data_IF_639453850169
#
_entry.id   IF_639453850169
#
_cell.length_a   1.000
_cell.length_b   1.000
_cell.length_c   1.000
_cell.angle_alpha   90.00
_cell.angle_beta   90.00
_cell.angle_gamma   90.00
#
_symmetry.space_group_name_H-M   'P 1'
#
loop_
_entity.id
_entity.type
_entity.pdbx_description
1 polymer ?
#
# COMPACT_ATOMS: atom_id res chain seq x y z
N UNK A 1 -6.13 -46.06 -32.14
CA UNK A 1 -6.62 -44.57 -32.04
C UNK A 1 -5.48 -43.99 -31.60
N UNK A 2 -4.72 -42.98 -32.28
CA UNK A 2 -3.82 -42.13 -31.35
C UNK A 2 -4.73 -41.42 -30.23
N UNK A 3 -4.54 -40.88 -29.29
CA UNK A 3 -4.61 -39.79 -28.50
C UNK A 3 -4.35 -38.77 -28.67
N UNK A 4 -5.16 -37.53 -29.12
CA UNK A 4 -5.09 -36.09 -29.63
C UNK A 4 -4.26 -35.72 -27.82
N UNK A 5 -3.03 -35.06 -28.54
CA UNK A 5 -2.84 -34.42 -26.73
C UNK A 5 -3.99 -32.75 -26.78
N UNK A 6 -4.73 -33.08 -25.88
CA UNK A 6 -5.84 -31.84 -25.29
C UNK A 6 -4.62 -31.05 -25.31
N UNK A 7 -4.79 -29.79 -25.93
CA UNK A 7 -3.58 -28.74 -26.03
C UNK A 7 -4.39 -28.07 -24.70
N UNK A 8 -3.90 -27.90 -23.65
CA UNK A 8 -3.93 -26.89 -22.39
C UNK A 8 -3.83 -26.13 -22.63
N UNK A 9 -4.87 -24.80 -23.01
CA UNK A 9 -4.59 -23.68 -23.43
C UNK A 9 -3.75 -23.09 -21.95
N UNK A 10 -2.51 -21.97 -21.92
CA UNK A 10 -2.42 -21.33 -20.73
C UNK A 10 -3.32 -20.63 -19.33
N UNK A 11 -3.07 -20.34 -18.86
CA UNK A 11 -4.27 -19.99 -18.01
C UNK A 11 -4.39 -18.69 -18.43
N UNK A 12 -3.40 -18.44 -18.86
CA UNK A 12 -3.19 -16.72 -19.01
C UNK A 12 -3.98 -16.47 -19.93
N UNK A 13 -3.60 -17.33 -21.20
CA UNK A 13 -4.58 -17.10 -22.49
C UNK A 13 -6.01 -17.37 -22.29
N UNK A 14 -6.16 -18.49 -21.39
CA UNK A 14 -7.47 -18.72 -21.20
C UNK A 14 -8.51 -17.99 -20.46
N UNK A 15 -7.97 -16.85 -19.36
CA UNK A 15 -8.38 -15.57 -18.86
C UNK A 15 -8.28 -14.37 -19.74
N UNK A 16 -7.44 -14.35 -20.70
CA UNK A 16 -7.61 -13.12 -21.30
C UNK A 16 -8.86 -13.37 -22.78
N UNK A 17 -8.75 -14.68 -22.86
CA UNK A 17 -9.84 -15.36 -23.70
C UNK A 17 -11.25 -14.82 -22.79
N UNK A 18 -11.35 -15.26 -21.73
CA UNK A 18 -12.90 -15.17 -20.80
C UNK A 18 -13.03 -13.75 -20.81
N UNK A 19 -12.14 -12.74 -20.56
CA UNK A 19 -12.32 -11.06 -20.12
C UNK A 19 -12.63 -10.55 -21.74
N UNK A 20 -12.55 -11.05 -22.63
CA UNK A 20 -12.82 -10.99 -23.94
C UNK A 20 -14.23 -11.12 -24.54
N UNK A 21 -15.19 -12.13 -23.82
CA UNK A 21 -16.47 -12.62 -23.61
C UNK A 21 -17.06 -11.96 -23.05
N UNK A 22 -16.67 -11.15 -22.04
CA UNK A 22 -17.64 -10.80 -20.75
C UNK A 22 -18.65 -9.42 -21.71
N UNK A 23 -20.09 -9.32 -20.93
CA UNK A 23 -21.06 -8.66 -21.59
C UNK A 23 -20.94 -7.32 -21.10
N UNK A 24 -20.84 -6.15 -21.74
CA UNK A 24 -20.62 -4.75 -21.57
C UNK A 24 -20.66 -3.85 -20.22
N UNK A 25 -22.31 -4.75 -19.78
CA UNK A 25 -22.32 -4.52 -18.40
C UNK A 25 -21.77 -5.77 -17.47
N UNK A 26 -21.11 -6.61 -17.33
CA UNK A 26 -20.26 -7.18 -16.86
C UNK A 26 -18.46 -6.28 -16.56
N UNK A 27 -18.10 -6.05 -17.36
CA UNK A 27 -17.10 -5.38 -18.12
C UNK A 27 -17.31 -3.57 -17.12
N UNK A 28 -18.29 -3.07 -17.04
CA UNK A 28 -18.26 -1.93 -16.77
C UNK A 28 -19.06 -2.09 -14.98
N UNK A 29 -19.61 -3.04 -14.49
CA UNK A 29 -19.58 -3.06 -13.42
C UNK A 29 -18.01 -3.45 -11.98
N UNK A 30 -17.54 -4.55 -13.26
CA UNK A 30 -15.90 -4.89 -12.76
C UNK A 30 -15.00 -3.48 -12.66
N UNK A 31 -15.46 -2.64 -13.77
CA UNK A 31 -14.22 -1.80 -13.87
C UNK A 31 -14.99 -0.84 -12.70
N UNK A 32 -15.67 -0.53 -12.25
CA UNK A 32 -16.10 0.60 -11.30
C UNK A 32 -16.16 -0.18 -10.16
N UNK A 33 -15.92 -1.33 -9.85
CA UNK A 33 -15.81 -2.36 -8.46
C UNK A 33 -13.84 -2.05 -8.45
N UNK A 34 -13.50 -2.06 -9.61
CA UNK A 34 -11.81 -2.10 -9.69
C UNK A 34 -11.58 -0.81 -9.10
N UNK A 35 -11.91 0.65 -9.45
CA UNK A 35 -11.87 2.07 -9.21
C UNK A 35 -12.38 1.70 -7.61
N UNK A 36 -13.46 1.41 -7.30
CA UNK A 36 -13.85 1.91 -6.07
C UNK A 36 -13.00 1.08 -4.17
N UNK A 37 -12.57 -0.23 -5.00
CA UNK A 37 -12.20 -1.13 -3.91
C UNK A 37 -10.89 -0.96 -4.37
N UNK A 38 -9.85 -1.50 -4.99
CA UNK A 38 -8.39 -2.07 -5.28
C UNK A 38 -7.66 -0.40 -5.72
N UNK A 39 -8.05 0.39 -6.68
CA UNK A 39 -7.44 1.53 -6.99
C UNK A 39 -7.53 2.78 -6.26
N UNK A 40 -8.54 2.14 -4.99
CA UNK A 40 -8.83 3.44 -3.79
C UNK A 40 -7.48 3.06 -2.57
N UNK A 41 -7.24 1.74 -3.00
CA UNK A 41 -6.14 1.26 -1.93
C UNK A 41 -4.93 1.07 -2.44
N UNK A 42 -4.73 1.32 -3.64
CA UNK A 42 -3.31 1.11 -4.67
C UNK A 42 -3.02 1.80 -5.91
N UNK A 43 -3.50 3.27 -5.87
CA UNK A 43 -3.96 4.47 -6.32
C UNK A 43 -2.67 4.44 -7.79
N UNK A 44 -3.28 3.80 -8.65
CA UNK A 44 -2.28 3.51 -9.78
C UNK A 44 -2.82 4.45 -11.02
N UNK A 45 -4.32 4.74 -11.17
CA UNK A 45 -4.86 5.78 -12.18
C UNK A 45 -5.83 6.47 -11.65
N UNK A 46 -6.01 7.83 -11.97
CA UNK A 46 -6.34 8.69 -11.42
C UNK A 46 -7.92 8.53 -11.73
N UNK A 47 -9.18 8.34 -10.39
CA UNK A 47 -9.93 8.07 -10.38
C UNK A 47 -11.62 8.48 -11.18
N UNK A 48 -11.12 9.79 -11.33
CA UNK A 48 -12.11 10.27 -12.26
C UNK A 48 -11.96 9.98 -13.90
N UNK A 49 -10.61 9.33 -13.91
CA UNK A 49 -10.18 8.68 -15.87
C UNK A 49 -10.33 7.19 -15.85
N UNK A 50 -10.43 6.77 -14.97
CA UNK A 50 -9.98 5.41 -15.12
C UNK A 50 -11.72 4.84 -15.54
N UNK A 51 -12.79 5.29 -15.67
CA UNK A 51 -13.91 4.86 -16.10
C UNK A 51 -13.95 5.27 -17.83
N UNK A 52 -13.70 6.43 -17.93
CA UNK A 52 -13.16 6.86 -19.29
C UNK A 52 -12.65 6.34 -20.41
N UNK A 53 -11.41 5.70 -19.47
CA UNK A 53 -10.13 5.12 -20.18
C UNK A 53 -10.61 4.04 -20.46
N UNK A 54 -11.25 3.00 -19.61
CA UNK A 54 -11.98 1.55 -19.80
C UNK A 54 -12.99 1.45 -20.73
N UNK A 55 -14.36 2.74 -20.86
CA UNK A 55 -14.71 3.14 -21.84
C UNK A 55 -14.41 3.18 -23.16
N UNK A 56 -13.46 4.11 -23.10
CA UNK A 56 -12.56 4.86 -24.47
C UNK A 56 -11.94 3.92 -24.84
N UNK A 57 -11.68 2.73 -24.19
CA UNK A 57 -10.55 1.88 -24.89
C UNK A 57 -9.13 1.62 -25.08
N UNK A 58 -8.82 2.78 -23.94
CA UNK A 58 -6.89 3.42 -23.98
C UNK A 58 -6.54 2.57 -22.90
N UNK A 59 -7.27 1.43 -22.23
CA UNK A 59 -6.63 0.80 -21.45
C UNK A 59 -6.98 -0.78 -22.19
N UNK A 60 -5.63 -1.51 -22.29
CA UNK A 60 -5.50 -2.67 -24.07
C UNK A 60 -4.66 -3.35 -23.02
N UNK A 61 -4.57 -4.26 -23.93
CA UNK A 61 -3.05 -5.66 -23.34
C UNK A 61 -3.51 -6.29 -22.78
N UNK A 62 -2.85 -6.80 -21.98
CA UNK A 62 -2.75 -7.70 -20.47
C UNK A 62 -3.25 -6.94 -19.19
N UNK A 63 -3.08 -5.52 -19.44
CA UNK A 63 -4.00 -4.84 -18.74
C UNK A 63 -5.13 -4.98 -17.93
N UNK A 64 -5.93 -4.72 -18.97
CA UNK A 64 -7.51 -4.97 -18.73
C UNK A 64 -8.30 -6.36 -18.38
N UNK A 65 -7.44 -7.40 -18.56
CA UNK A 65 -7.88 -8.77 -17.98
C UNK A 65 -7.35 -8.81 -16.67
N UNK A 66 -6.07 -8.16 -16.25
CA UNK A 66 -5.78 -7.96 -14.92
C UNK A 66 -6.26 -7.16 -13.99
N UNK A 67 -7.18 -5.91 -14.51
CA UNK A 67 -8.37 -5.10 -13.67
C UNK A 67 -9.31 -6.36 -13.73
N UNK A 68 -10.42 -6.70 -14.41
CA UNK A 68 -11.11 -7.64 -14.32
C UNK A 68 -11.05 -8.67 -13.64
N UNK A 69 -9.75 -9.28 -13.66
CA UNK A 69 -9.44 -11.08 -12.61
C UNK A 69 -9.48 -10.14 -11.49
N UNK A 70 -8.92 -9.08 -11.08
CA UNK A 70 -8.35 -8.58 -9.50
C UNK A 70 -10.02 -8.64 -9.49
N UNK A 71 -10.52 -7.88 -9.65
CA UNK A 71 -12.04 -7.27 -9.35
C UNK A 71 -13.26 -7.97 -8.75
N UNK A 72 -12.85 -8.95 -10.18
CA UNK A 72 -14.21 -10.59 -9.63
C UNK A 72 -13.54 -11.59 -8.68
N UNK A 73 -12.19 -11.63 -8.87
CA UNK A 73 -11.92 -12.25 -7.26
C UNK A 73 -11.72 -12.07 -6.01
N UNK A 74 -12.04 -10.26 -6.00
CA UNK A 74 -12.32 -9.51 -4.50
C UNK A 74 -13.75 -9.62 -4.14
N UNK A 75 -14.51 -9.75 -5.16
CA UNK A 75 -15.88 -9.76 -4.60
C UNK A 75 -16.86 -11.09 -4.84
N UNK A 76 -16.18 -12.27 -4.93
CA UNK A 76 -17.18 -13.71 -4.81
C UNK A 76 -17.77 -13.75 -5.74
N UNK A 77 -17.62 -13.36 -6.92
CA UNK A 77 -18.70 -12.77 -8.04
C UNK A 77 -18.43 -13.79 -9.00
N UNK A 78 -19.24 -14.71 -9.12
CA UNK A 78 -18.54 -16.16 -10.69
C UNK A 78 -18.90 -15.26 -11.69
N UNK A 79 -18.14 -13.63 -12.28
CA UNK A 79 -18.31 -13.66 -13.43
C UNK A 79 -17.48 -14.26 -14.54
N UNK A 80 -16.22 -14.61 -14.20
CA UNK A 80 -15.21 -15.68 -14.72
C UNK A 80 -15.73 -17.19 -14.56
N UNK A 81 -17.08 -17.05 -15.20
CA UNK A 81 -17.80 -18.36 -14.86
C UNK A 81 -16.80 -19.26 -15.60
N UNK A 82 -15.98 -20.47 -15.44
CA UNK A 82 -15.28 -21.21 -16.12
C UNK A 82 -14.29 -22.13 -15.06
N UNK A 83 -14.03 -23.50 -15.79
CA UNK A 83 -12.51 -24.06 -15.04
C UNK A 83 -11.29 -23.15 -15.01
N UNK A 84 -11.35 -21.73 -15.58
CA UNK A 84 -10.55 -21.26 -14.72
C UNK A 84 -10.02 -20.83 -13.90
N UNK A 85 -8.95 -21.24 -13.29
CA UNK A 85 -7.87 -20.82 -12.14
C UNK A 85 -7.53 -19.26 -12.39
N UNK A 86 -8.50 -18.20 -11.83
CA UNK A 86 -7.77 -17.02 -11.98
C UNK A 86 -6.88 -16.46 -10.86
N UNK A 87 -6.43 -17.43 -10.07
CA UNK A 87 -5.21 -16.96 -9.15
C UNK A 87 -3.81 -17.39 -10.44
N UNK A 88 -3.90 -18.77 -10.50
CA UNK A 88 -3.02 -19.72 -11.30
C UNK A 88 -3.25 -18.72 -13.00
N UNK A 89 -3.81 -18.23 -13.00
CA UNK A 89 -3.66 -17.41 -14.30
C UNK A 89 -3.03 -16.13 -14.39
N UNK A 90 -2.98 -15.28 -12.86
CA UNK A 90 -2.95 -13.86 -12.65
C UNK A 90 -1.33 -14.43 -12.26
N UNK A 91 -0.87 -15.29 -11.23
CA UNK A 91 0.53 -16.05 -11.20
C UNK A 91 1.48 -16.00 -12.36
N UNK A 92 1.01 -16.83 -13.87
CA UNK A 92 1.49 -17.07 -15.05
C UNK A 92 1.38 -15.94 -15.94
N UNK A 93 0.76 -14.62 -16.21
CA UNK A 93 1.03 -13.44 -16.25
C UNK A 93 2.00 -12.72 -15.72
N UNK A 94 1.65 -13.11 -14.20
CA UNK A 94 2.69 -12.07 -13.15
C UNK A 94 4.54 -12.38 -13.85
N UNK A 95 4.73 -13.93 -14.29
CA UNK A 95 5.88 -14.50 -14.42
C UNK A 95 6.38 -13.74 -16.14
N UNK A 96 5.10 -14.19 -16.83
CA UNK A 96 5.43 -13.36 -18.25
C UNK A 96 5.77 -12.02 -18.33
N UNK A 97 4.29 -11.16 -17.43
CA UNK A 97 4.74 -10.12 -17.97
C UNK A 97 6.23 -9.53 -17.34
N UNK A 98 6.58 -8.71 -18.59
CA UNK A 98 7.94 -8.09 -18.76
C UNK A 98 7.47 -6.53 -19.10
N UNK A 99 7.96 -5.55 -18.76
CA UNK A 99 8.30 -4.06 -19.31
C UNK A 99 9.35 -3.93 -20.08
N UNK A 100 8.44 -4.26 -21.26
CA UNK A 100 9.41 -4.31 -22.91
C UNK A 100 9.80 -2.66 -23.22
N UNK A 101 9.01 -1.90 -23.12
CA UNK A 101 9.00 -0.18 -23.36
C UNK A 101 10.84 0.00 -22.49
N UNK A 102 11.31 0.54 -23.23
CA UNK A 102 12.83 0.76 -22.91
C UNK A 102 12.64 2.57 -22.68
N UNK A 103 11.83 3.17 -23.48
CA UNK A 103 11.39 4.52 -22.98
C UNK A 103 9.71 4.61 -22.65
N UNK A 104 9.84 5.87 -21.77
CA UNK A 104 8.36 6.36 -21.12
C UNK A 104 7.59 6.93 -22.17
N UNK A 105 8.07 7.37 -23.44
CA UNK A 105 7.37 7.78 -24.48
C UNK A 105 6.72 7.18 -25.51
N UNK A 106 6.97 5.80 -24.94
CA UNK A 106 6.65 4.45 -26.16
C UNK A 106 5.32 4.21 -26.22
N UNK A 107 3.92 4.16 -27.27
CA UNK A 107 3.05 3.64 -26.87
C UNK A 107 2.93 2.28 -26.14
N UNK A 108 1.81 2.47 -25.25
CA UNK A 108 1.74 1.40 -24.34
C UNK A 108 2.38 0.97 -22.84
N UNK A 109 3.89 2.03 -22.98
CA UNK A 109 4.36 1.87 -21.65
C UNK A 109 3.73 2.09 -20.57
N UNK A 110 2.80 3.08 -20.41
CA UNK A 110 2.50 3.62 -18.95
C UNK A 110 1.13 2.26 -18.58
N UNK A 111 0.85 1.37 -20.12
CA UNK A 111 -0.59 -0.04 -19.49
C UNK A 111 0.89 -0.90 -18.86
N UNK A 112 1.61 -1.39 -20.05
CA UNK A 112 2.96 -2.43 -19.21
C UNK A 112 3.49 -1.98 -17.78
N UNK A 113 3.48 -0.76 -17.28
CA UNK A 113 3.74 -0.25 -16.55
C UNK A 113 3.08 -0.59 -15.07
N UNK A 114 1.79 -0.03 -15.51
CA UNK A 114 0.71 -0.67 -14.78
C UNK A 114 0.35 -1.88 -14.66
N UNK A 115 0.25 -2.42 -15.14
CA UNK A 115 0.31 -4.06 -15.52
C UNK A 115 1.05 -4.80 -14.39
N UNK A 116 2.19 -4.37 -14.64
CA UNK A 116 3.48 -4.97 -13.53
C UNK A 116 3.24 -4.23 -12.53
N UNK A 117 2.55 -3.02 -12.19
CA UNK A 117 2.65 -2.95 -10.98
C UNK A 117 1.33 -3.48 -9.94
N UNK A 118 0.40 -3.66 -10.62
CA UNK A 118 -1.05 -4.24 -10.44
C UNK A 118 -0.44 -5.59 -10.17
N UNK A 119 0.00 -6.54 -10.64
CA UNK A 119 0.45 -7.87 -10.64
C UNK A 119 1.51 -7.72 -9.71
N UNK A 120 2.70 -7.36 -9.10
CA UNK A 120 3.35 -7.34 -8.24
C UNK A 120 2.39 -7.14 -6.69
N UNK A 121 1.60 -5.73 -7.00
CA UNK A 121 0.45 -5.79 -5.75
C UNK A 121 0.21 -7.13 -5.20
N UNK A 122 -0.55 -7.39 -5.81
CA UNK A 122 -1.26 -8.52 -6.35
C UNK A 122 -0.33 -9.81 -5.67
N UNK A 123 0.17 -10.37 -6.13
CA UNK A 123 0.61 -11.58 -6.11
C UNK A 123 1.48 -11.69 -4.13
N UNK A 124 1.90 -10.07 -4.07
CA UNK A 124 2.88 -9.87 -2.90
C UNK A 124 1.16 -10.01 -1.88
N UNK A 125 0.38 -9.54 -1.95
CA UNK A 125 -1.07 -9.75 -1.47
C UNK A 125 -1.25 -11.05 -1.32
N UNK A 126 -0.99 -12.40 -2.04
CA UNK A 126 -1.66 -13.52 -1.91
C UNK A 126 -0.44 -14.36 -1.05
N UNK A 127 0.55 -13.95 -1.81
CA UNK A 127 1.38 -15.00 -1.21
C UNK A 127 3.13 -14.16 -0.77
N UNK A 128 3.15 -13.28 0.13
CA UNK A 128 4.23 -12.37 0.44
C UNK A 128 5.57 -13.53 0.29
N UNK A 129 6.66 -13.01 0.43
CA UNK A 129 7.90 -13.74 0.02
C UNK A 129 9.13 -13.01 -0.90
N UNK A 130 10.13 -14.27 -1.07
CA UNK A 130 11.31 -13.60 -1.27
C UNK A 130 11.17 -13.37 -3.19
N UNK A 131 10.45 -14.05 -3.80
CA UNK A 131 10.03 -13.77 -4.91
C UNK A 131 9.32 -12.50 -5.36
N UNK A 132 8.52 -11.93 -5.11
CA UNK A 132 7.71 -11.02 -4.77
C UNK A 132 8.54 -9.68 -4.79
N UNK A 133 9.32 -10.02 -3.17
CA UNK A 133 10.66 -8.77 -3.17
C UNK A 133 11.44 -8.49 -4.10
N UNK A 134 11.73 -9.87 -4.95
CA UNK A 134 12.71 -9.81 -6.15
C UNK A 134 12.15 -9.11 -7.11
N UNK A 135 10.57 -9.11 -7.64
CA UNK A 135 10.04 -8.64 -8.93
C UNK A 135 9.68 -6.76 -8.15
N UNK A 136 9.97 -6.87 -7.26
CA UNK A 136 9.36 -5.20 -6.86
C UNK A 136 10.50 -4.84 -7.03
N UNK A 137 11.57 -5.47 -6.66
CA UNK A 137 13.64 -5.18 -6.92
C UNK A 137 13.54 -5.11 -8.23
N UNK A 138 13.59 -5.86 -9.41
CA UNK A 138 13.41 -5.94 -10.58
C UNK A 138 12.84 -3.83 -11.15
N UNK A 139 11.68 -4.41 -10.80
CA UNK A 139 10.61 -3.02 -10.85
C UNK A 139 11.27 -1.65 -10.42
N UNK A 140 11.66 -1.59 -9.42
CA UNK A 140 12.59 -0.43 -8.67
C UNK A 140 13.59 -0.40 -9.77
N UNK A 141 14.24 -0.68 -9.76
CA UNK A 141 15.69 -0.72 -10.21
C UNK A 141 15.24 -0.21 -11.93
N UNK A 142 14.09 -0.82 -12.53
CA UNK A 142 13.61 -0.62 -13.89
C UNK A 142 12.90 1.05 -13.97
N UNK A 143 12.67 1.56 -12.54
CA UNK A 143 11.80 2.71 -12.48
C UNK A 143 12.90 3.90 -12.39
N UNK A 144 13.81 3.90 -11.81
CA UNK A 144 14.86 4.06 -11.80
C UNK A 144 15.55 4.70 -13.10
N UNK A 145 15.68 3.48 -14.03
CA UNK A 145 16.50 3.47 -15.34
C UNK A 145 15.36 4.26 -16.20
N UNK A 146 14.23 4.41 -16.58
CA UNK A 146 13.47 5.30 -16.42
C UNK A 146 13.23 6.49 -16.35
N UNK A 147 13.85 6.86 -15.26
CA UNK A 147 13.81 8.38 -14.38
C UNK A 147 12.31 8.35 -13.94
N UNK A 148 11.57 7.49 -13.57
CA UNK A 148 10.14 7.62 -12.96
C UNK A 148 10.14 8.79 -11.24
N UNK A 149 11.32 8.20 -10.86
CA UNK A 149 11.72 9.23 -9.51
C UNK A 149 11.69 10.70 -10.15
N UNK A 150 12.13 11.31 -11.00
CA UNK A 150 12.28 12.45 -11.50
C UNK A 150 11.92 13.14 -12.58
N UNK A 151 10.79 12.64 -12.49
CA UNK A 151 9.30 13.64 -13.51
C UNK A 151 9.46 14.51 -13.95
N UNK A 152 9.66 15.44 -12.79
CA UNK A 152 8.79 16.61 -12.47
C UNK A 152 10.51 17.91 -12.34
N UNK A 153 11.74 16.96 -12.40
CA UNK A 153 13.06 17.46 -12.67
C UNK A 153 13.27 18.40 -14.07
N UNK A 154 13.46 19.61 -13.18
CA UNK A 154 13.72 20.57 -14.91
C UNK A 154 15.16 20.18 -15.47
N UNK A 155 15.68 19.41 -14.70
CA UNK A 155 17.34 19.33 -15.49
C UNK A 155 17.14 17.86 -15.74
N UNK A 156 16.40 17.25 -15.42
CA UNK A 156 16.57 15.76 -16.28
C UNK A 156 15.03 15.31 -17.23
N UNK A 157 14.03 16.74 -17.39
CA UNK A 157 13.10 16.18 -17.85
C UNK A 157 13.24 15.74 -19.72
N UNK A 158 14.07 16.55 -20.23
CA UNK A 158 14.69 16.02 -21.37
C UNK A 158 15.07 14.56 -21.56
N UNK A 159 16.23 13.67 -20.82
CA UNK A 159 16.85 13.08 -20.93
C UNK A 159 16.03 12.57 -20.83
N UNK A 160 14.57 12.11 -20.04
CA UNK A 160 13.98 11.03 -20.19
C UNK A 160 12.64 11.35 -20.68
N UNK A 161 12.58 12.09 -21.39
CA UNK A 161 11.68 12.40 -22.26
C UNK A 161 10.15 13.00 -21.95
N UNK A 162 10.02 13.50 -20.58
CA UNK A 162 9.17 14.10 -19.62
C UNK A 162 8.75 15.40 -20.23
N UNK A 163 9.50 15.85 -20.86
CA UNK A 163 9.51 17.04 -21.88
C UNK A 163 8.05 16.94 -23.09
N UNK A 164 8.12 15.89 -23.28
CA UNK A 164 7.41 15.54 -25.00
C UNK A 164 5.92 15.00 -24.09
N UNK A 165 5.11 14.99 -22.90
CA UNK A 165 4.19 14.75 -22.38
C UNK A 165 3.58 15.80 -21.73
N UNK A 166 1.61 15.73 -21.94
CA UNK A 166 0.82 16.51 -21.12
C UNK A 166 0.84 16.92 -19.91
N UNK A 167 0.53 17.24 -19.03
CA UNK A 167 0.80 17.36 -17.74
C UNK A 167 -0.38 16.06 -17.14
N UNK A 168 -1.63 16.15 -18.02
CA UNK A 168 -2.50 14.89 -17.70
C UNK A 168 -1.40 13.25 -17.21
N UNK A 169 -0.98 12.90 -18.65
CA UNK A 169 -0.12 12.04 -18.77
C UNK A 169 1.69 11.93 -17.80
N UNK A 170 1.92 13.05 -16.86
CA UNK A 170 2.62 13.03 -16.09
C UNK A 170 2.00 12.95 -15.37
N UNK A 171 0.50 13.13 -14.71
CA UNK A 171 0.30 12.75 -13.86
C UNK A 171 -0.14 11.42 -13.51
N UNK A 172 -0.36 10.55 -14.30
CA UNK A 172 -0.34 9.14 -14.58
C UNK A 172 0.96 8.67 -14.34
N UNK A 173 2.12 8.94 -14.57
CA UNK A 173 3.16 8.41 -13.93
C UNK A 173 3.51 9.01 -13.01
N UNK A 174 3.22 9.62 -12.56
CA UNK A 174 3.16 10.11 -10.72
C UNK A 174 2.21 9.06 -10.28
N UNK A 175 1.47 8.56 -10.81
CA UNK A 175 0.69 7.27 -10.00
C UNK A 175 1.18 5.88 -10.18
N UNK A 176 1.81 5.76 -11.52
CA UNK A 176 2.64 4.63 -11.51
C UNK A 176 4.07 4.80 -10.34
N UNK A 177 4.70 5.42 -10.47
CA UNK A 177 5.92 6.29 -8.97
C UNK A 177 5.48 5.77 -8.01
N UNK A 178 4.58 6.93 -7.39
CA UNK A 178 4.10 6.40 -5.96
C UNK A 178 3.88 4.92 -5.63
N UNK A 179 3.56 4.01 -6.62
CA UNK A 179 2.76 3.07 -6.58
C UNK A 179 3.94 2.06 -6.59
N UNK A 180 4.48 1.98 -7.27
CA UNK A 180 6.35 1.72 -7.28
C UNK A 180 6.88 1.94 -5.28
N UNK A 181 7.14 3.27 -5.46
CA UNK A 181 7.69 3.56 -4.25
C UNK A 181 6.55 2.95 -2.66
N UNK A 182 5.21 2.84 -3.21
CA UNK A 182 4.97 2.05 -1.94
C UNK A 182 4.87 0.01 -1.59
N UNK A 183 5.20 -0.39 -2.87
CA UNK A 183 5.75 -1.85 -3.05
C UNK A 183 6.74 -2.00 -2.74
N UNK A 184 7.92 -0.86 -2.82
CA UNK A 184 9.18 -1.00 -2.12
C UNK A 184 8.89 -1.19 -0.87
N UNK A 185 8.19 0.06 0.17
CA UNK A 185 7.79 -0.33 1.17
C UNK A 185 7.20 -1.20 1.81
N UNK A 186 6.32 -1.76 0.72
CA UNK A 186 5.36 -2.95 1.74
C UNK A 186 7.11 -4.24 1.69
N UNK A 187 7.56 -4.56 0.55
CA UNK A 187 8.90 -5.16 0.40
C UNK A 187 10.13 -5.22 1.60
N UNK A 188 9.60 -4.19 1.75
CA UNK A 188 10.84 -3.76 3.01
C UNK A 188 10.67 -3.98 4.79
N UNK A 189 9.62 -3.79 4.88
CA UNK A 189 8.62 -3.80 6.07
C UNK A 189 8.75 -5.63 6.36
N UNK A 190 8.37 -6.40 4.95
CA UNK A 190 7.98 -7.87 5.18
C UNK A 190 9.29 -8.59 5.19
N UNK A 191 10.28 -8.38 4.56
CA UNK A 191 11.58 -9.37 4.47
C UNK A 191 12.62 -8.51 5.09
N UNK A 192 12.45 -7.29 5.97
CA UNK A 192 13.60 -6.66 6.43
C UNK A 192 15.17 -6.38 5.60
N UNK A 193 14.93 -6.82 4.33
CA UNK A 193 15.95 -6.21 3.30
C UNK A 193 16.11 -4.80 2.85
N UNK A 194 17.17 -4.19 2.65
CA UNK A 194 17.43 -2.89 2.73
C UNK A 194 16.51 -2.11 1.32
N UNK A 195 15.66 -1.56 1.60
CA UNK A 195 15.26 -0.28 0.84
C UNK A 195 15.89 -0.07 -0.29
N UNK A 196 15.51 0.16 -1.62
CA UNK A 196 16.18 0.16 -2.92
C UNK A 196 15.77 1.70 -3.20
N UNK A 197 14.54 2.54 -2.77
CA UNK A 197 14.38 3.65 -3.19
C UNK A 197 15.33 4.77 -2.35
N UNK A 198 15.65 5.33 -2.59
CA UNK A 198 16.80 6.61 -2.27
C UNK A 198 16.29 7.95 -2.37
N UNK A 199 15.20 8.00 -0.81
CA UNK A 199 14.47 9.43 -1.22
C UNK A 199 14.73 10.60 -1.24
N UNK A 200 16.13 10.83 -1.58
CA UNK A 200 17.02 11.54 -1.61
C UNK A 200 16.67 12.52 -3.01
N UNK A 201 17.07 11.45 -4.05
CA UNK A 201 16.98 11.46 -5.27
C UNK A 201 15.81 11.50 -6.04
N UNK A 202 14.36 11.93 -5.26
CA UNK A 202 12.95 12.17 -5.62
C UNK A 202 13.10 13.27 -5.82
N UNK A 203 12.57 13.84 -7.35
CA UNK A 203 11.91 14.73 -8.00
C UNK A 203 10.68 14.37 -8.47
N UNK A 204 9.92 13.50 -8.41
CA UNK A 204 8.58 13.57 -8.64
C UNK A 204 7.36 14.38 -7.93
N UNK A 205 6.39 14.81 -7.85
CA UNK A 205 5.67 15.78 -7.30
C UNK A 205 4.31 14.61 -6.69
N UNK A 206 4.05 14.59 -5.55
CA UNK A 206 2.68 14.07 -4.42
C UNK A 206 1.78 14.04 -5.84
N UNK A 207 1.18 12.92 -5.49
CA UNK A 207 -0.53 13.15 -6.66
C UNK A 207 -0.99 14.17 -5.33
N UNK A 208 -2.06 14.43 -6.21
CA UNK A 208 -2.71 15.83 -5.83
C UNK A 208 -4.20 15.66 -6.59
N UNK A 209 -5.47 14.73 -5.64
CA UNK A 209 -6.45 14.82 -6.26
C UNK A 209 -7.28 16.28 -6.12
N UNK A 210 -7.21 16.86 -6.38
CA UNK A 210 -7.70 18.13 -6.42
C UNK A 210 -9.62 18.00 -8.14
N UNK A 211 -10.18 18.01 -6.94
CA UNK A 211 -11.35 17.87 -7.92
C UNK A 211 -11.22 19.12 -8.94
N UNK A 212 -11.65 19.28 -10.52
CA UNK A 212 -11.54 20.50 -11.47
C UNK A 212 -12.59 21.23 -10.81
N UNK A 213 -12.15 22.33 -9.92
CA UNK A 213 -13.41 23.38 -9.56
C UNK A 213 -12.67 24.37 -10.31
N UNK A 214 -13.20 25.14 -11.55
CA UNK A 214 -13.41 26.65 -12.27
C UNK A 214 -12.17 26.46 -13.11
N UNK A 215 -12.45 26.46 -14.52
CA UNK A 215 -11.79 26.60 -16.05
C UNK A 215 -11.37 28.09 -15.70
N UNK A 216 -11.96 28.94 -14.68
CA UNK A 216 -11.47 30.60 -14.81
C UNK A 216 -10.74 30.75 -13.93
N UNK A 217 -9.53 29.96 -13.53
CA UNK A 217 -8.89 30.47 -12.43
C UNK A 217 -7.69 28.78 -12.28
N UNK A 218 -6.91 29.40 -13.87
CA UNK A 218 -5.46 28.43 -14.40
C UNK A 218 -4.35 29.06 -13.22
N UNK A 219 -4.86 29.07 -12.14
CA UNK A 219 -3.60 28.96 -11.08
C UNK A 219 -2.98 27.06 -11.45
N UNK A 220 -1.82 27.51 -11.74
CA UNK A 220 -1.16 26.01 -12.00
C UNK A 220 -1.06 25.47 -10.97
N UNK A 221 -1.81 24.24 -10.22
CA UNK A 221 -1.96 24.02 -8.87
C UNK A 221 -0.20 23.76 -8.13
N UNK A 222 0.04 24.21 -7.72
CA UNK A 222 1.29 24.30 -6.72
C UNK A 222 1.70 22.84 -6.49
N UNK A 223 2.70 22.21 -7.63
CA UNK A 223 3.10 20.93 -7.60
C UNK A 223 3.73 20.60 -5.80
N UNK A 224 3.18 19.83 -4.91
CA UNK A 224 4.07 19.48 -3.57
C UNK A 224 5.13 18.12 -3.84
N UNK A 225 6.60 18.79 -2.79
CA UNK A 225 7.44 17.28 -3.49
C UNK A 225 8.20 17.08 -1.73
N UNK A 226 8.80 15.91 -1.95
CA UNK A 226 8.87 15.12 -0.83
C UNK A 226 10.53 16.45 -0.43
N UNK A 227 10.26 16.89 0.89
CA UNK A 227 11.41 17.12 1.93
C UNK A 227 12.74 16.82 1.55
N UNK A 228 14.40 17.55 1.35
CA UNK A 228 15.64 16.58 1.54
C UNK A 228 15.94 16.23 2.89
N UNK A 229 15.23 16.59 3.29
CA UNK A 229 15.22 16.45 4.93
C UNK A 229 14.06 16.07 5.21
N UNK A 230 14.23 14.73 6.15
CA UNK A 230 13.14 14.17 7.01
C UNK A 230 12.51 15.15 8.11
N UNK A 231 13.11 15.99 8.50
CA UNK A 231 12.85 16.76 9.65
C UNK A 231 12.19 17.72 9.25
N UNK A 232 11.38 17.65 8.58
CA UNK A 232 10.70 18.40 7.52
C UNK A 232 9.46 18.00 7.07
N UNK A 233 9.30 17.08 7.12
CA UNK A 233 8.27 16.37 6.85
C UNK A 233 6.66 16.89 7.15
N UNK A 234 6.91 17.01 8.18
CA UNK A 234 5.88 17.92 8.96
C UNK A 234 5.37 19.02 8.51
N UNK A 235 6.13 20.07 7.53
CA UNK A 235 5.31 21.21 6.81
C UNK A 235 4.99 20.56 5.40
N UNK A 236 5.32 19.40 5.24
CA UNK A 236 4.87 18.80 4.13
C UNK A 236 3.43 18.21 4.79
N UNK A 237 3.23 17.52 5.77
CA UNK A 237 1.98 17.27 6.08
C UNK A 237 1.08 18.42 6.49
N UNK A 238 1.55 19.12 6.69
CA UNK A 238 0.47 20.45 6.64
C UNK A 238 0.14 21.20 5.29
N UNK A 239 1.22 21.18 4.64
CA UNK A 239 1.25 22.15 3.13
C UNK A 239 -0.26 20.84 2.50
N UNK A 240 -0.29 19.77 2.78
CA UNK A 240 -0.89 18.82 2.05
C UNK A 240 -2.47 18.97 3.07
N UNK A 241 -2.38 18.86 4.44
CA UNK A 241 -3.93 19.27 5.36
C UNK A 241 -4.72 20.48 4.64
N UNK A 242 -3.69 21.53 4.43
CA UNK A 242 -3.99 22.70 3.97
C UNK A 242 -4.61 23.31 2.74
N UNK A 243 -4.16 22.42 1.28
CA UNK A 243 -4.55 22.30 0.27
C UNK A 243 -5.80 22.00 -0.31
N UNK A 244 -6.84 21.49 0.33
CA UNK A 244 -8.23 21.18 0.26
C UNK A 244 -8.27 20.50 -0.55
N UNK A 245 -8.99 19.24 -0.48
CA UNK A 245 -9.60 18.11 -1.31
C UNK A 245 -9.39 16.49 -0.68
N UNK A 246 -9.21 15.89 -1.52
CA UNK A 246 -8.71 14.17 -0.81
C UNK A 246 -7.51 14.22 -1.05
N UNK A 247 -6.81 14.35 0.43
CA UNK A 247 -5.70 14.15 0.52
C UNK A 247 -5.34 13.25 1.47
N UNK A 248 -6.02 12.35 1.65
CA UNK A 248 -5.41 11.30 2.67
C UNK A 248 -4.75 10.27 2.34
N UNK A 249 -4.52 10.04 1.32
CA UNK A 249 -3.62 9.02 0.14
C UNK A 249 -2.31 9.76 0.55
N UNK A 250 -2.21 10.93 0.36
CA UNK A 250 -1.06 11.85 0.34
C UNK A 250 -0.18 11.41 1.81
N UNK A 251 -1.06 11.98 2.57
CA UNK A 251 -0.67 11.88 4.08
C UNK A 251 -0.44 10.49 4.81
N UNK A 252 -0.83 9.60 4.23
CA UNK A 252 -0.75 7.89 4.48
C UNK A 252 0.44 7.72 3.71
N UNK A 253 0.88 8.44 2.72
CA UNK A 253 1.80 8.23 2.02
C UNK A 253 3.25 9.11 2.69
N UNK A 254 3.46 9.62 3.34
CA UNK A 254 4.17 10.68 4.57
C UNK A 254 4.47 10.01 5.96
N UNK A 255 3.32 9.27 6.41
CA UNK A 255 3.26 8.26 7.57
C UNK A 255 4.25 7.30 6.64
N UNK A 256 4.41 6.72 6.11
CA UNK A 256 4.83 5.74 5.03
C UNK A 256 5.95 5.75 5.03
N UNK A 257 6.43 6.96 4.44
CA UNK A 257 8.22 7.86 4.53
C UNK A 257 8.75 6.70 5.77
N UNK A 258 8.32 7.65 6.70
CA UNK A 258 8.78 7.86 7.99
C UNK A 258 8.71 6.25 8.76
N UNK A 259 7.99 5.34 8.42
CA UNK A 259 7.75 4.27 8.97
C UNK A 259 8.99 3.54 8.22
N UNK A 260 9.11 3.70 6.78
CA UNK A 260 10.33 3.18 6.12
C UNK A 260 11.48 3.56 6.95
N UNK A 261 11.26 4.55 7.59
CA UNK A 261 13.25 5.19 7.91
C UNK A 261 13.02 4.81 9.51
N UNK A 262 12.14 4.32 9.97
CA UNK A 262 12.21 3.77 11.00
C UNK A 262 12.71 2.19 11.18
N UNK A 263 11.89 1.30 10.57
CA UNK A 263 12.41 -0.01 9.87
C UNK A 263 13.65 -0.12 9.39
N UNK A 264 14.10 0.86 8.57
CA UNK A 264 15.31 0.83 8.18
C UNK A 264 16.74 1.20 9.38
N UNK A 265 16.04 1.93 10.19
CA UNK A 265 17.26 2.11 11.57
C UNK A 265 16.51 1.24 12.34
N UNK A 266 15.75 0.55 12.99
CA UNK A 266 15.30 -0.62 13.41
C UNK A 266 16.42 -1.54 13.33
N UNK A 267 16.45 -2.13 11.94
CA UNK A 267 16.98 -3.45 11.56
C UNK A 267 18.22 -3.07 11.66
N UNK A 268 18.47 -2.20 11.00
CA UNK A 268 20.78 -1.14 11.44
C UNK A 268 20.78 -1.73 12.60
N UNK A 269 20.09 -1.22 13.89
CA UNK A 269 20.34 -1.09 15.14
C UNK A 269 20.30 -2.56 15.63
N UNK A 270 19.60 -3.35 14.85
CA UNK A 270 19.44 -4.71 15.47
C UNK A 270 20.63 -5.63 14.40
N UNK A 271 21.11 -5.18 13.63
CA UNK A 271 22.72 -5.88 12.76
C UNK A 271 23.83 -5.14 13.45
N UNK A 272 23.93 -3.96 13.93
CA UNK A 272 25.16 -3.20 14.02
C UNK A 272 24.41 -2.35 15.17
N UNK A 273 24.75 -2.74 16.55
CA UNK A 273 24.27 -1.78 17.45
C UNK A 273 25.41 -0.62 17.20
N UNK A 274 24.92 0.88 17.18
CA UNK A 274 25.72 1.77 17.49
C UNK A 274 25.03 2.90 18.26
N UNK A 275 25.70 4.07 18.59
CA UNK A 275 25.22 5.10 19.32
C UNK A 275 24.47 6.49 18.36
N UNK A 276 25.57 6.27 17.18
CA UNK A 276 24.49 7.10 16.17
C UNK A 276 23.22 6.02 15.84
N UNK A 277 23.15 4.90 16.05
CA UNK A 277 21.87 4.62 15.81
C UNK A 277 20.37 4.73 17.06
N UNK A 278 20.94 4.69 18.04
CA UNK A 278 19.45 5.24 19.16
C UNK A 278 19.42 6.76 18.76
N UNK A 279 20.83 7.87 18.65
CA UNK A 279 20.06 8.81 18.49
C UNK A 279 19.60 9.17 17.61
N UNK A 280 19.43 8.77 15.76
CA UNK A 280 18.78 8.40 15.03
C UNK A 280 17.48 7.93 15.25
N UNK A 281 17.31 6.92 16.26
CA UNK A 281 16.10 6.56 16.62
C UNK A 281 15.22 7.66 17.46
N UNK A 282 15.95 7.78 17.99
CA UNK A 282 14.95 9.23 19.18
C UNK A 282 14.77 10.42 17.91
N UNK A 283 15.62 11.00 17.08
CA UNK A 283 15.06 12.19 15.63
C UNK A 283 13.79 11.59 15.25
N UNK A 284 13.90 10.26 14.71
CA UNK A 284 13.02 9.70 13.96
C UNK A 284 11.35 9.86 15.20
N UNK A 285 11.92 9.71 16.30
CA UNK A 285 10.53 10.13 17.53
C UNK A 285 10.02 11.50 17.18
N UNK A 286 11.03 12.32 17.40
CA UNK A 286 10.67 13.82 17.29
C UNK A 286 10.32 13.67 16.08
N UNK A 287 10.58 13.39 14.46
CA UNK A 287 10.04 13.84 13.59
C UNK A 287 8.44 13.17 13.42
N UNK A 288 8.84 12.38 14.03
CA UNK A 288 6.73 11.48 14.05
C UNK A 288 5.66 11.95 14.83
N UNK A 289 6.55 12.49 16.32
CA UNK A 289 5.49 13.32 17.18
C UNK A 289 5.35 14.78 16.11
N UNK A 290 6.05 15.55 15.68
CA UNK A 290 6.04 16.77 14.97
C UNK A 290 4.97 16.82 13.53
N UNK A 291 5.11 15.29 12.43
CA UNK A 291 4.33 15.09 11.66
C UNK A 291 2.64 14.80 12.19
N UNK A 292 2.80 14.18 13.75
CA UNK A 292 1.57 13.70 14.02
C UNK A 292 0.76 14.80 14.55
N UNK A 293 1.50 16.32 15.07
CA UNK A 293 0.99 17.34 15.20
C UNK A 293 0.32 18.23 14.51
N UNK A 294 1.34 17.72 13.32
CA UNK A 294 0.78 18.56 11.74
C UNK A 294 -0.33 17.99 10.67
N UNK A 295 -1.03 16.90 11.48
CA UNK A 295 -2.00 16.08 10.73
C UNK A 295 -3.15 16.55 10.79
N UNK A 296 -4.16 16.43 10.25
CA UNK A 296 -5.53 16.93 10.72
C UNK A 296 -6.27 16.93 12.09
N UNK A 297 -6.77 17.46 12.78
CA UNK A 297 -7.47 16.87 14.26
C UNK A 297 -8.08 15.82 14.16
N UNK A 298 -8.56 15.33 12.99
CA UNK A 298 -9.59 13.97 13.42
C UNK A 298 -8.85 12.92 12.93
N UNK A 299 -7.08 12.98 12.80
CA UNK A 299 -6.34 11.82 12.26
C UNK A 299 -6.22 10.73 13.53
N UNK A 300 -6.50 11.30 14.79
CA UNK A 300 -5.89 10.37 15.75
C UNK A 300 -7.48 9.82 16.52
N UNK A 301 -8.69 10.33 15.78
CA UNK A 301 -9.53 9.55 16.26
C UNK A 301 -9.78 8.31 15.30
N UNK A 302 -10.00 7.42 16.20
CA UNK A 302 -10.69 6.25 15.72
C UNK A 302 -11.96 5.86 14.94
N UNK A 303 -13.11 6.44 16.02
CA UNK A 303 -14.54 6.52 15.13
C UNK A 303 -14.53 7.50 13.80
N UNK A 304 -15.26 6.80 12.70
CA UNK A 304 -15.52 7.42 11.70
C UNK A 304 -15.99 8.78 11.96
N UNK A 305 -15.85 9.98 11.08
CA UNK A 305 -16.92 11.20 11.34
C UNK A 305 -17.36 11.72 10.80
N UNK A 306 -18.62 11.02 10.80
CA UNK A 306 -20.20 11.13 9.80
C UNK A 306 -20.22 12.86 9.87
N UNK A 307 -19.88 12.76 10.73
CA UNK A 307 -20.97 14.69 11.18
C UNK A 307 -19.97 16.16 9.92
N UNK A 308 -18.96 15.40 10.01
CA UNK A 308 -17.89 16.25 9.49
C UNK A 308 -17.69 16.06 7.76
N UNK A 309 -18.79 14.53 7.24
CA UNK A 309 -18.73 14.50 5.95
C UNK A 309 -17.41 13.49 6.06
N UNK A 310 -17.13 12.39 6.69
CA UNK A 310 -15.89 11.72 6.09
C UNK A 310 -16.12 10.41 5.62
N UNK A 311 -16.05 10.78 4.18
CA UNK A 311 -15.86 9.66 2.91
C UNK A 311 -15.38 8.53 3.58
N UNK A 312 -15.92 7.34 3.29
CA UNK A 312 -15.09 5.39 3.87
C UNK A 312 -14.23 5.23 3.34
N UNK A 313 -13.62 6.01 1.89
CA UNK A 313 -12.48 6.03 1.62
C UNK A 313 -11.29 7.21 2.18
N UNK A 314 -11.74 7.78 3.01
CA UNK A 314 -11.10 9.05 3.57
C UNK A 314 -10.98 8.07 5.51
N UNK A 315 -11.69 7.52 5.99
CA UNK A 315 -11.63 7.14 6.93
C UNK A 315 -11.13 5.83 6.80
N UNK A 316 -10.82 4.63 5.90
CA UNK A 316 -10.39 4.15 5.26
C UNK A 316 -7.71 4.30 5.19
N UNK A 317 -8.26 5.24 4.77
CA UNK A 317 -6.92 5.60 4.71
C UNK A 317 -6.49 6.04 6.16
N UNK A 318 -7.35 6.59 6.96
CA UNK A 318 -7.00 7.45 7.86
C UNK A 318 -6.64 6.47 9.23
N UNK A 319 -7.59 5.53 9.19
CA UNK A 319 -7.08 4.25 10.14
C UNK A 319 -5.74 3.28 9.81
N UNK A 320 -5.76 3.05 8.26
CA UNK A 320 -4.40 2.42 7.94
C UNK A 320 -2.96 3.69 8.50
N UNK A 321 -3.26 5.06 8.56
CA UNK A 321 -2.38 5.99 8.70
C UNK A 321 -2.17 5.49 10.43
N UNK A 322 -3.15 5.71 11.09
CA UNK A 322 -3.03 5.44 12.55
C UNK A 322 -2.59 3.75 12.74
N UNK A 323 -2.33 2.98 11.93
CA UNK A 323 -1.97 1.54 12.46
C UNK A 323 -0.50 1.92 11.79
N UNK A 324 -0.23 2.91 10.49
CA UNK A 324 1.22 2.73 10.91
C UNK A 324 2.11 3.65 11.36
N UNK A 325 0.92 4.66 11.88
CA UNK A 325 1.96 5.53 13.06
C UNK A 325 2.44 4.65 14.71
N UNK A 326 1.12 3.63 14.93
CA UNK A 326 1.22 2.94 16.08
C UNK A 326 2.43 1.92 15.54
N UNK A 327 2.52 1.43 14.43
CA UNK A 327 3.83 0.39 13.64
C UNK A 327 5.11 0.93 14.47
N UNK A 328 5.53 2.21 13.92
CA UNK A 328 6.19 3.13 13.76
C UNK A 328 6.83 3.12 15.45
N UNK A 329 6.24 3.89 16.34
CA UNK A 329 6.35 3.97 17.75
C UNK A 329 6.80 2.72 18.43
N UNK A 330 6.01 1.27 18.22
CA UNK A 330 6.37 -0.01 18.74
C UNK A 330 7.50 -0.42 18.34
N UNK A 331 8.01 -0.29 17.00
CA UNK A 331 9.43 -0.74 16.39
C UNK A 331 10.53 0.24 17.16
N UNK A 332 9.80 1.41 17.39
CA UNK A 332 11.05 2.20 17.92
C UNK A 332 11.27 2.08 19.32
N UNK A 333 10.53 1.27 20.17
CA UNK A 333 10.42 0.74 21.66
C UNK A 333 10.55 -0.77 21.77
N UNK A 334 10.96 -1.57 20.37
CA UNK A 334 11.18 -2.93 20.65
C UNK A 334 12.74 -3.27 20.57
N UNK A 335 13.00 -3.91 21.48
CA UNK A 335 14.22 -4.45 21.90
C UNK A 335 14.91 -5.00 20.75
N UNK A 336 16.28 -4.87 20.38
CA UNK A 336 16.68 -5.27 18.94
C UNK A 336 18.08 -6.44 19.94
N UNK A 337 17.62 -7.30 20.41
CA UNK A 337 18.37 -8.01 20.96
C UNK A 337 18.05 -8.73 22.57
N UNK A 338 19.06 -8.27 23.67
CA UNK A 338 18.90 -8.08 24.93
C UNK A 338 17.57 -7.57 25.90
N UNK A 339 17.01 -8.94 26.73
CA UNK A 339 15.59 -8.43 27.20
C UNK A 339 16.18 -8.24 28.82
N UNK A 340 17.62 -8.33 28.76
CA UNK A 340 18.08 -7.69 30.45
C UNK A 340 18.46 -6.30 30.43
N UNK A 341 17.58 -5.12 29.54
CA UNK A 341 17.89 -4.06 29.86
C UNK A 341 16.90 -3.56 30.60
N UNK A 342 17.53 -2.41 31.59
CA UNK A 342 16.89 -1.89 32.79
C UNK A 342 15.61 -1.39 32.08
N UNK A 343 14.41 -1.19 33.08
CA UNK A 343 13.56 -0.79 32.41
C UNK A 343 12.81 -1.85 31.74
N UNK A 344 12.84 -2.98 31.27
CA UNK A 344 12.27 -3.75 30.09
C UNK A 344 10.85 -3.61 30.53
N UNK A 345 10.28 -4.07 31.73
CA UNK A 345 9.05 -4.43 32.04
C UNK A 345 8.38 -2.97 31.91
N UNK A 346 8.41 -1.45 31.80
CA UNK A 346 7.95 -0.33 31.65
C UNK A 346 7.66 0.17 30.25
N UNK A 347 9.08 -0.68 29.13
CA UNK A 347 8.85 -0.97 27.66
C UNK A 347 7.69 -1.44 27.22
N UNK A 348 8.04 -2.77 27.96
CA UNK A 348 6.73 -3.79 27.73
C UNK A 348 5.45 -3.31 27.94
N UNK A 349 5.24 -2.83 28.91
CA UNK A 349 3.93 -2.22 29.18
C UNK A 349 3.60 -1.51 28.27
N UNK A 350 4.45 -0.53 27.85
CA UNK A 350 4.13 0.75 26.76
C UNK A 350 4.05 0.05 25.64
N UNK A 351 4.90 -1.16 24.76
CA UNK A 351 4.27 -1.63 24.06
C UNK A 351 3.05 -2.59 23.97
N UNK A 352 2.99 -2.66 25.11
CA UNK A 352 1.44 -3.67 24.91
C UNK A 352 0.40 -2.51 24.94
N UNK A 353 0.60 -1.62 25.46
CA UNK A 353 -0.57 0.06 25.18
C UNK A 353 -0.32 0.29 23.45
N UNK A 354 0.39 0.09 22.88
CA UNK A 354 0.55 0.66 21.62
C UNK A 354 -0.45 -0.66 21.22
N UNK A 355 0.11 -1.94 21.56
CA UNK A 355 -0.60 -2.86 20.44
C UNK A 355 -2.28 -2.93 21.28
N UNK A 356 -2.88 -2.59 22.22
CA UNK A 356 -4.62 -2.70 22.28
C UNK A 356 -4.98 -1.35 21.13
N UNK A 357 -4.09 -0.10 21.44
CA UNK A 357 -4.70 0.79 20.65
C UNK A 357 -4.99 0.35 18.83
N UNK A 358 -3.48 -0.52 18.82
CA UNK A 358 -4.08 -0.96 17.46
C UNK A 358 -5.55 -1.80 17.11
N UNK A 359 -5.11 -2.78 17.83
CA UNK A 359 -6.45 -3.58 18.02
C UNK A 359 -7.58 -2.76 18.14
N UNK A 360 -7.78 -1.43 18.54
CA UNK A 360 -9.05 -0.68 18.23
C UNK A 360 -9.01 0.09 17.32
N UNK A 361 -8.22 0.24 16.96
CA UNK A 361 -8.45 0.81 15.34
C UNK A 361 -8.41 -0.52 14.66
N UNK A 362 -8.54 -1.42 14.43
CA UNK A 362 -8.37 -2.68 13.57
C UNK A 362 -10.22 -2.80 13.79
N UNK A 363 -10.56 -2.93 14.81
CA UNK A 363 -11.99 -3.48 15.41
C UNK A 363 -13.01 -2.19 14.43
N UNK A 364 -12.34 -0.95 14.39
CA UNK A 364 -13.28 0.11 13.97
C UNK A 364 -13.05 -0.05 11.98
N UNK A 365 -11.66 -0.92 12.17
CA UNK A 365 -11.98 -1.03 9.93
C UNK A 365 -12.39 -2.03 9.63
N UNK A 366 -13.02 -2.84 10.58
CA UNK A 366 -13.97 -4.34 10.25
C UNK A 366 -15.39 -3.78 9.12
N UNK A 367 -15.31 -3.01 8.28
CA UNK A 367 -16.09 -2.58 7.32
C UNK A 367 -16.43 -4.09 6.63
N UNK A 368 -17.63 -4.82 6.67
CA UNK A 368 -17.65 -6.04 5.53
C UNK A 368 -17.53 -6.25 4.13
N UNK A 369 -17.43 -4.86 4.35
CA UNK A 369 -17.39 -4.19 2.25
C UNK A 369 -16.30 -4.41 1.46
N UNK A 370 -14.98 -4.32 2.19
CA UNK A 370 -14.00 -4.33 1.72
C UNK A 370 -12.82 -5.21 1.12
N UNK A 371 -12.56 -5.73 -0.28
CA UNK A 371 -12.19 -6.88 -0.42
C UNK A 371 -10.37 -6.63 -0.40
N UNK A 372 -9.99 -5.25 -0.96
CA UNK A 372 -9.05 -4.84 -0.84
C UNK A 372 -8.29 -4.42 0.39
N UNK A 373 -6.98 -4.54 0.90
CA UNK A 373 -6.26 -4.07 1.68
C UNK A 373 -4.48 -3.81 1.33
N UNK A 374 -4.14 -2.56 2.27
CA UNK A 374 -2.72 -2.45 1.61
C UNK A 374 -1.67 -4.07 2.31
N UNK A 375 -1.42 -4.16 1.44
CA UNK A 375 -0.27 -5.57 1.35
C UNK A 375 0.72 -5.42 2.87
N UNK A 376 1.48 -4.29 3.40
CA UNK A 376 2.08 -3.94 4.67
C UNK A 376 1.23 -4.07 5.95
N UNK A 377 -0.41 -3.95 5.80
CA UNK A 377 -0.99 -4.38 6.68
C UNK A 377 -1.33 -5.49 7.28
N UNK A 378 -1.23 -6.84 6.43
CA UNK A 378 -1.46 -7.89 6.54
C UNK A 378 0.16 -8.34 7.57
N UNK A 379 1.22 -7.69 7.62
CA UNK A 379 2.62 -7.93 8.51
C UNK A 379 2.62 -7.32 9.61
N UNK A 380 1.78 -6.42 9.74
CA UNK A 380 1.84 -5.11 10.77
C UNK A 380 0.55 -5.79 11.95
N UNK A 381 -0.33 -6.51 10.95
CA UNK A 381 -1.27 -7.44 11.77
C UNK A 381 -0.92 -8.71 12.41
N UNK A 382 -0.13 -9.43 11.69
CA UNK A 382 0.62 -10.00 11.75
C UNK A 382 1.60 -9.93 13.67
N UNK A 383 2.43 -8.99 13.32
CA UNK A 383 3.51 -9.15 14.41
C UNK A 383 2.21 -8.60 15.84
N UNK A 384 1.45 -7.54 15.06
CA UNK A 384 0.77 -7.26 16.28
C UNK A 384 -0.07 -8.62 17.08
N UNK A 385 -0.62 -9.49 16.37
CA UNK A 385 -0.80 -11.08 16.75
C UNK A 385 0.17 -11.58 17.73
N UNK A 386 1.18 -11.68 17.22
CA UNK A 386 2.47 -12.27 17.71
C UNK A 386 2.83 -12.00 18.93
N UNK A 387 2.98 -10.36 19.47
CA UNK A 387 3.14 -9.69 20.28
C UNK A 387 1.90 -9.98 21.35
N UNK A 388 0.64 -9.87 21.15
CA UNK A 388 -0.19 -9.70 22.12
C UNK A 388 -0.17 -11.61 22.34
N UNK A 389 0.07 -12.40 21.41
CA UNK A 389 -0.06 -13.80 21.70
C UNK A 389 1.10 -14.36 22.92
N UNK A 390 2.77 -14.06 22.32
CA UNK A 390 3.50 -13.48 23.19
C UNK A 390 2.85 -13.31 24.86
N UNK A 391 2.45 -12.04 25.08
CA UNK A 391 2.09 -11.59 26.02
C UNK A 391 1.02 -12.60 26.78
N UNK A 392 0.00 -13.08 25.63
CA UNK A 392 -0.82 -14.01 26.80
C UNK A 392 0.58 -15.31 27.23
N UNK A 393 1.25 -15.74 26.30
CA UNK A 393 1.42 -17.26 27.07
C UNK A 393 2.56 -16.61 28.59
N UNK A 394 3.09 -14.98 28.59
CA UNK A 394 3.98 -15.27 29.48
C UNK A 394 3.16 -14.56 30.76
N UNK A 395 2.03 -14.04 30.62
CA UNK A 395 0.91 -13.39 32.21
C UNK A 395 0.09 -15.04 32.38
N UNK A 396 0.22 -16.19 31.49
CA UNK A 396 -0.46 -17.39 31.94
C UNK A 396 0.53 -18.41 32.43
N UNK A 397 1.85 -17.84 32.35
CA UNK A 397 3.09 -18.40 32.95
C UNK A 397 3.33 -17.53 34.85
N UNK A 398 3.27 -16.73 34.53
CA UNK A 398 3.90 -15.56 35.33
C UNK A 398 2.59 -15.56 36.51
N UNK A 399 1.28 -15.61 36.36
CA UNK A 399 0.00 -15.69 37.06
C UNK A 399 -1.13 -16.70 36.92
N UNK A 400 -1.14 -17.88 37.60
CA UNK A 400 -2.71 -18.81 37.21
C UNK A 400 -3.81 -18.24 37.68
N UNK A 401 -4.16 -17.33 38.03
CA UNK A 401 -5.04 -16.13 38.72
C UNK A 401 -5.81 -15.59 37.31
N UNK A 402 -4.59 -15.22 36.64
CA UNK A 402 -5.45 -14.51 35.17
C UNK A 402 -5.56 -15.23 33.90
N UNK A 403 -5.50 -16.62 34.42
CA UNK A 403 -6.25 -17.45 33.23
C UNK A 403 -7.42 -17.33 33.37
N UNK A 404 -8.31 -16.95 33.65
CA UNK A 404 -9.84 -17.02 33.34
C UNK A 404 -10.40 -15.61 32.83
N UNK A 405 -9.63 -14.31 32.81
CA UNK A 405 -9.67 -13.44 31.98
C UNK A 405 -9.41 -13.57 30.23
N UNK A 406 -7.92 -14.26 30.44
CA UNK A 406 -7.40 -14.31 29.06
C UNK A 406 -8.00 -15.14 27.95
N UNK A 407 -8.77 -16.45 29.04
CA UNK A 407 -9.57 -17.08 28.47
C UNK A 407 -11.22 -16.63 28.01
N UNK A 408 -11.31 -16.04 28.89
CA UNK A 408 -12.89 -14.64 28.17
C UNK A 408 -12.40 -14.35 26.89
N UNK A 409 -11.72 -13.53 26.63
CA UNK A 409 -10.66 -12.55 26.11
C UNK A 409 -10.72 -13.89 24.58
N UNK A 410 -9.61 -14.63 24.56
CA UNK A 410 -9.75 -15.98 23.59
C UNK A 410 -10.95 -16.41 22.99
N UNK A 411 -12.03 -16.45 23.83
CA UNK A 411 -13.19 -16.68 23.70
C UNK A 411 -14.19 -15.58 22.68
N UNK A 412 -13.47 -14.25 22.99
CA UNK A 412 -14.12 -13.25 21.78
C UNK A 412 -13.53 -13.66 20.24
N UNK A 413 -12.19 -13.87 20.25
CA UNK A 413 -11.65 -14.15 19.20
C UNK A 413 -12.04 -15.67 18.57
N UNK A 414 -12.36 -16.75 19.27
CA UNK A 414 -13.58 -17.53 18.76
C UNK A 414 -14.81 -17.44 18.15
N UNK A 415 -15.69 -16.61 18.84
CA UNK A 415 -17.01 -16.00 18.64
C UNK A 415 -17.17 -15.93 17.15
N UNK A 416 -16.53 -15.18 16.63
CA UNK A 416 -16.55 -14.45 14.75
C UNK A 416 -16.66 -16.05 14.28
N UNK A 417 -16.56 -17.33 14.79
CA UNK A 417 -16.58 -18.71 13.90
C UNK A 417 -17.57 -19.33 14.05
N UNK A 418 -18.18 -19.33 14.81
CA UNK A 418 -19.35 -20.49 14.84
C UNK A 418 -20.63 -19.33 14.70
N UNK A 419 -20.79 -18.56 13.89
CA UNK A 419 -22.43 -17.80 13.87
C UNK A 419 -22.31 -17.70 12.13
N UNK A 420 -21.58 -18.70 11.47
CA UNK A 420 -21.47 -19.02 9.96
C UNK A 420 -21.71 -20.47 9.42
N UNK A 421 -22.87 -21.44 10.45
CA UNK A 421 -23.37 -22.56 9.88
C UNK A 421 -25.16 -22.70 10.56
N UNK A 422 -25.62 -21.72 9.66
CA UNK A 422 -26.94 -22.61 9.72
C UNK A 422 -27.38 -22.76 8.50
#
# INVERSE_FOLDING_TARGET
MPITPQLTLDDAETLMLHCSLLLPTQAFELGQRFGCTINTVFPLFRRESLLEQLQNGTICGALLPVIYAISAKGTETNFLSGNVDVHAALVSLAESAKIEAESVTEPLALNQWRTACLLAWYCFHQTPGNSEAIRITVLTQKAYQCGLHQIDSLENQTSFGWDKMGEELLEDWRHVWWAVYILDCCASFSTATPHQVETESIRTALVQNKPQLDINQSTLSEKLFLPPDRADLWRLAQDIASSGGDNAASLHLVISILLKEVVTTYRRRCQNPSVSSEQSMSALEDYLSAVQLALPSNYMRQTRDILRGETDNNCHWRLMTLIKIHSARLLMRLPCGSLDTPGWDIRWEENLEICYRMVEVIQQWDVPDRPAIDPAMCFICLSLLMLLHLHSLSSVVSNPLLQEPVARRKNIVRYEHISGQS
#
